data_IF_856527531578
#
_entry.id   IF_856527531578
#
_cell.length_a   1.000
_cell.length_b   1.000
_cell.length_c   1.000
_cell.angle_alpha   90.00
_cell.angle_beta   90.00
_cell.angle_gamma   90.00
#
_symmetry.space_group_name_H-M   'P 1'
#
loop_
_entity.id
_entity.type
_entity.pdbx_description
1 polymer ?
#
# COMPACT_ATOMS: atom_id res chain seq x y z
N UNK A 1 0.44 4.43 -12.06
CA UNK A 1 -0.53 5.18 -11.47
C UNK A 1 -0.68 4.44 -10.65
N UNK A 2 -1.12 5.27 -9.20
CA UNK A 2 -1.56 4.77 -7.68
C UNK A 2 -2.93 4.81 -7.23
N UNK A 3 -3.88 5.62 -8.12
CA UNK A 3 -4.87 5.48 -8.19
C UNK A 3 -5.58 4.43 -9.54
N UNK A 4 -6.11 3.39 -9.06
CA UNK A 4 -6.93 2.65 -10.01
C UNK A 4 -8.00 2.90 -10.39
N UNK A 5 -8.59 3.52 -11.14
CA UNK A 5 -10.10 4.23 -12.06
C UNK A 5 -10.15 6.00 -11.73
N UNK A 6 -11.35 6.07 -11.41
CA UNK A 6 -11.53 7.57 -11.75
C UNK A 6 -10.45 8.21 -10.21
N UNK A 7 -9.82 9.26 -10.25
CA UNK A 7 -9.32 10.28 -9.78
C UNK A 7 -9.83 11.43 -9.52
N UNK A 8 -10.15 11.11 -7.91
CA UNK A 8 -10.71 12.33 -7.33
C UNK A 8 -9.81 13.50 -6.14
N UNK A 9 -9.71 14.51 -5.69
CA UNK A 9 -9.04 15.35 -4.53
C UNK A 9 -9.22 14.49 -3.49
N UNK A 10 -10.42 13.84 -3.19
CA UNK A 10 -10.71 12.83 -1.83
C UNK A 10 -9.75 11.82 -2.05
N UNK A 11 -9.64 11.43 -2.54
CA UNK A 11 -9.07 9.84 -3.13
C UNK A 11 -7.34 10.13 -3.41
N UNK A 12 -6.84 11.03 -3.73
CA UNK A 12 -5.69 12.05 -3.51
C UNK A 12 -5.26 12.23 -2.10
N UNK A 13 -5.90 12.76 -1.57
CA UNK A 13 -5.86 12.83 0.09
C UNK A 13 -5.75 11.55 0.54
N UNK A 14 -6.44 10.19 0.47
CA UNK A 14 -6.19 9.20 1.63
C UNK A 14 -4.98 8.58 0.65
N UNK A 15 -4.71 8.40 -0.36
CA UNK A 15 -3.42 7.84 -0.76
C UNK A 15 -2.54 8.77 -0.77
N UNK A 16 -2.32 9.91 -0.26
CA UNK A 16 -1.21 10.14 0.25
C UNK A 16 -0.58 10.38 1.55
N UNK A 17 -1.85 10.44 2.40
CA UNK A 17 -1.40 9.63 3.80
C UNK A 17 -1.47 8.56 3.68
N UNK A 18 -1.82 7.44 3.26
CA UNK A 18 -1.33 5.84 3.07
C UNK A 18 -0.02 5.83 2.46
N UNK A 19 0.13 6.40 1.91
CA UNK A 19 1.41 6.64 1.20
C UNK A 19 2.54 7.22 2.08
N UNK A 20 2.54 8.36 2.68
CA UNK A 20 3.41 8.94 3.66
C UNK A 20 3.21 8.02 5.14
N UNK A 21 2.37 6.81 5.31
CA UNK A 21 2.84 5.90 6.20
C UNK A 21 3.58 5.16 5.46
N UNK A 22 3.68 4.36 4.34
CA UNK A 22 4.16 3.22 3.90
C UNK A 22 5.62 3.35 4.25
N UNK A 23 6.14 5.56 3.30
CA UNK A 23 7.36 5.26 3.30
C UNK A 23 8.39 5.51 4.84
N UNK A 24 7.11 6.15 5.87
CA UNK A 24 7.78 6.45 7.31
C UNK A 24 7.91 4.77 7.69
N UNK A 25 7.07 3.89 7.63
CA UNK A 25 7.46 2.59 8.46
C UNK A 25 8.47 2.21 8.19
N UNK A 26 8.78 2.02 6.52
CA UNK A 26 9.99 1.46 5.88
C UNK A 26 11.50 2.00 6.25
N UNK A 27 11.31 3.75 6.56
CA UNK A 27 12.63 4.11 6.71
C UNK A 27 12.78 3.69 8.09
N UNK A 28 11.30 3.61 9.16
CA UNK A 28 11.92 3.42 10.77
C UNK A 28 12.41 2.02 10.51
N UNK A 29 12.14 0.89 9.88
CA UNK A 29 12.66 -0.26 10.22
C UNK A 29 14.28 -0.33 9.05
N UNK A 30 14.59 0.93 8.85
CA UNK A 30 16.04 0.52 8.06
C UNK A 30 15.81 0.08 6.58
N UNK A 31 14.68 0.03 5.98
CA UNK A 31 14.32 -0.70 4.94
C UNK A 31 14.79 -0.07 3.23
N UNK A 32 14.74 1.49 3.68
CA UNK A 32 14.71 2.50 2.32
C UNK A 32 15.53 2.17 1.44
N UNK A 33 17.33 1.99 1.80
CA UNK A 33 18.18 1.91 1.12
C UNK A 33 17.78 0.08 0.00
N UNK A 34 17.21 -0.62 1.07
CA UNK A 34 17.21 -2.14 0.54
C UNK A 34 15.57 -2.50 -0.63
N UNK A 35 15.00 -1.54 -1.00
CA UNK A 35 13.56 -1.47 -1.66
C UNK A 35 13.92 -0.46 -2.61
N UNK A 36 13.69 -0.80 -3.59
CA UNK A 36 14.38 -0.03 -5.15
C UNK A 36 13.12 1.06 -5.05
N UNK A 37 11.65 0.13 -5.07
CA UNK A 37 10.68 1.46 -5.11
C UNK A 37 9.46 0.37 -4.32
N UNK A 38 8.79 1.90 -3.40
CA UNK A 38 7.34 1.42 -2.56
C UNK A 38 6.57 2.78 -2.80
N UNK A 39 4.90 1.60 -2.50
CA UNK A 39 4.33 2.99 -3.01
C UNK A 39 2.95 2.16 -2.02
N UNK A 40 2.01 3.15 -1.80
CA UNK A 40 0.50 3.06 -1.87
C UNK A 40 -0.36 2.89 -3.10
N UNK A 41 -1.22 2.29 -2.98
CA UNK A 41 -2.07 2.17 -4.54
C UNK A 41 -3.58 1.71 -3.69
N UNK A 42 -4.45 2.75 -4.41
CA UNK A 42 -5.75 2.68 -4.03
C UNK A 42 -6.51 2.25 -5.25
N UNK A 43 -7.34 1.11 -5.04
CA UNK A 43 -7.98 1.01 -6.09
C UNK A 43 -9.31 1.73 -5.76
N UNK A 44 -10.18 1.68 -7.30
CA UNK A 44 -11.75 2.12 -6.78
C UNK A 44 -12.81 1.52 -6.84
N UNK A 45 -12.55 0.72 -5.44
CA UNK A 45 -13.50 -0.45 -5.36
C UNK A 45 -13.75 -0.05 -3.35
N UNK A 46 -14.85 -0.62 -3.19
CA UNK A 46 -14.80 -0.50 -2.02
C UNK A 46 -15.15 -2.00 -1.10
N UNK A 47 -14.75 -2.24 0.24
CA UNK A 47 -14.51 -3.88 1.25
C UNK A 47 -15.27 -3.41 2.13
N UNK A 48 -15.72 -4.18 2.99
CA UNK A 48 -16.62 -4.31 4.20
C UNK A 48 -15.69 -4.43 5.10
N UNK A 49 -16.01 -3.57 5.91
CA UNK A 49 -14.89 -3.78 7.23
C UNK A 49 -16.32 -3.85 8.54
N UNK A 50 -15.45 -4.49 9.34
CA UNK A 50 -15.71 -3.63 10.92
C UNK A 50 -15.59 -2.94 11.65
N UNK A 51 -15.99 -1.78 12.18
CA UNK A 51 -15.03 -0.76 13.28
C UNK A 51 -16.38 -0.06 14.50
N UNK A 52 -15.81 -1.09 15.49
CA UNK A 52 -16.78 -1.21 16.48
C UNK A 52 -17.82 -2.58 16.38
N UNK A 53 -18.88 -1.96 16.75
CA UNK A 53 -19.91 -2.73 16.31
C UNK A 53 -21.18 -2.86 15.42
N UNK A 54 -20.27 -1.71 14.57
CA UNK A 54 -20.97 -1.49 12.95
C UNK A 54 -20.37 -2.09 11.70
N UNK A 55 -20.80 -2.18 10.91
CA UNK A 55 -20.39 -2.45 9.43
C UNK A 55 -19.65 -1.03 8.77
N UNK A 56 -18.28 -1.16 8.38
CA UNK A 56 -18.18 0.24 7.41
C UNK A 56 -18.00 -0.68 6.19
N UNK A 57 -18.08 0.34 5.18
CA UNK A 57 -18.03 0.53 3.74
C UNK A 57 -15.96 0.94 3.68
N UNK A 58 -15.05 1.03 3.16
CA UNK A 58 -13.87 1.82 3.38
C UNK A 58 -13.07 1.41 1.86
N UNK A 59 -12.14 1.91 1.89
CA UNK A 59 -11.30 2.06 0.36
C UNK A 59 -10.25 0.87 0.88
N UNK A 60 -9.91 -0.46 0.40
CA UNK A 60 -8.66 -1.20 0.65
C UNK A 60 -7.56 -0.21 0.05
N UNK A 61 -6.37 -0.55 0.84
CA UNK A 61 -5.08 0.20 0.54
C UNK A 61 -4.26 -1.25 0.11
N UNK A 62 -3.42 -0.88 -0.90
CA UNK A 62 -2.96 -2.40 -1.71
C UNK A 62 -1.13 -1.19 -1.35
N UNK A 63 -0.32 -2.45 -0.90
CA UNK A 63 1.15 -1.92 -0.37
C UNK A 63 1.72 -2.49 -1.70
N UNK A 64 2.90 -1.93 -2.36
CA UNK A 64 3.43 -2.51 -3.22
C UNK A 64 5.45 -1.81 -3.22
N UNK A 65 5.82 -3.03 -2.73
CA UNK A 65 7.16 -2.91 -2.69
C UNK A 65 8.11 -3.66 -3.40
N UNK A 66 9.21 -3.55 -4.41
CA UNK A 66 10.00 -4.27 -4.82
C UNK A 66 11.51 -3.87 -5.05
N UNK A 67 12.37 -4.69 -5.11
CA UNK A 67 13.69 -5.20 -4.57
C UNK A 67 14.37 -5.19 -6.54
N UNK A 68 14.69 -4.88 -6.83
CA UNK A 68 15.63 -4.62 -8.15
C UNK A 68 16.78 -4.27 -8.54
N UNK A 69 17.88 -5.47 -9.52
CA UNK A 69 18.75 -5.07 -9.94
C UNK A 69 19.33 -4.14 -11.02
N UNK A 70 18.25 -3.91 -11.94
CA UNK A 70 18.14 -3.62 -13.09
C UNK A 70 16.69 -3.02 -13.98
N UNK A 71 15.86 -2.58 -12.92
CA UNK A 71 14.63 -2.64 -13.68
C UNK A 71 14.02 -3.18 -14.61
N UNK A 72 14.45 -4.39 -15.23
CA UNK A 72 13.98 -5.69 -16.27
C UNK A 72 13.14 -6.26 -15.25
N UNK A 73 13.82 -6.76 -14.47
CA UNK A 73 13.28 -7.56 -13.45
C UNK A 73 12.72 -7.17 -12.17
N UNK A 74 11.85 -7.45 -11.57
CA UNK A 74 11.56 -6.78 -9.82
C UNK A 74 10.83 -7.66 -9.30
N UNK A 75 11.32 -8.36 -7.99
CA UNK A 75 11.11 -8.97 -6.85
C UNK A 75 10.05 -8.49 -6.45
N UNK A 76 9.57 -8.92 -5.52
CA UNK A 76 8.86 -8.34 -4.48
C UNK A 76 9.17 -8.25 -2.75
N UNK A 77 9.35 -7.19 -2.55
CA UNK A 77 10.14 -6.94 -1.27
C UNK A 77 9.72 -8.13 -0.23
N UNK A 78 10.81 -8.49 0.31
CA UNK A 78 10.14 -9.43 1.95
C UNK A 78 10.25 -8.43 3.14
N UNK A 79 9.64 -7.75 3.09
CA UNK A 79 9.60 -6.84 4.30
C UNK A 79 8.96 -7.70 5.67
N UNK A 80 9.64 -7.27 6.73
CA UNK A 80 9.28 -8.11 7.64
C UNK A 80 7.93 -7.69 8.54
N UNK A 81 7.31 -9.05 8.63
CA UNK A 81 5.36 -9.26 9.14
C UNK A 81 5.58 -8.17 10.19
N UNK A 82 5.97 -8.11 11.10
CA UNK A 82 6.00 -6.84 12.14
C UNK A 82 6.04 -5.20 11.48
N UNK A 83 6.66 -5.24 10.79
CA UNK A 83 6.54 -3.98 10.14
C UNK A 83 5.19 -4.15 8.90
N UNK A 84 4.92 -4.96 8.62
CA UNK A 84 3.99 -4.87 7.68
C UNK A 84 2.80 -4.91 8.43
N UNK A 85 2.34 -5.43 9.69
CA UNK A 85 1.69 -5.15 10.58
C UNK A 85 1.49 -3.77 11.37
N UNK A 86 2.27 -3.37 11.70
CA UNK A 86 2.58 -1.99 12.13
C UNK A 86 1.82 -1.04 11.12
N UNK A 87 2.85 -1.32 9.91
CA UNK A 87 2.15 -0.24 8.92
C UNK A 87 0.32 -0.24 8.16
N UNK A 88 0.01 -1.58 8.11
CA UNK A 88 -1.57 -2.24 8.05
C UNK A 88 -2.35 -1.23 9.40
N UNK A 89 -2.07 -1.36 10.29
CA UNK A 89 -2.17 -0.79 11.54
C UNK A 89 -2.42 0.12 11.84
N UNK A 90 -1.19 1.30 11.38
CA UNK A 90 -1.46 2.97 11.50
C UNK A 90 -2.04 3.34 9.68
N UNK A 91 -2.48 2.67 8.99
CA UNK A 91 -3.22 3.02 7.62
C UNK A 91 -4.36 2.81 8.10
N UNK A 92 -5.01 2.08 9.16
CA UNK A 92 -6.18 1.48 9.38
C UNK A 92 -6.75 2.62 9.98
N UNK A 93 -5.91 2.98 10.97
CA UNK A 93 -6.38 3.34 11.93
C UNK A 93 -6.38 5.44 11.99
N UNK A 94 -4.97 5.78 10.95
CA UNK A 94 -4.98 6.56 10.37
C UNK A 94 -5.47 7.44 9.63
N UNK A 95 -6.22 6.83 8.45
CA UNK A 95 -6.14 7.40 7.45
C UNK A 95 -7.54 6.97 7.13
N UNK A 96 -8.50 8.38 7.22
CA UNK A 96 -9.84 8.14 6.97
C UNK A 96 -10.72 7.20 5.82
N UNK A 97 -11.67 6.72 6.05
CA UNK A 97 -12.14 5.89 4.94
C UNK A 97 -11.14 4.93 4.41
N UNK A 98 -10.12 4.43 4.81
CA UNK A 98 -9.39 2.66 4.81
C UNK A 98 -10.18 2.07 5.89
N UNK A 99 -10.23 0.35 5.49
CA UNK A 99 -10.36 -0.47 6.14
C UNK A 99 -9.88 -1.83 5.63
N UNK A 100 -9.18 -1.57 4.83
CA UNK A 100 -8.41 -2.94 4.79
C UNK A 100 -7.03 -2.48 4.00
N UNK A 101 -5.47 -3.36 4.30
CA UNK A 101 -4.61 -3.29 4.08
C UNK A 101 -4.56 -4.47 3.01
N UNK A 102 -3.62 -4.59 2.17
CA UNK A 102 -3.45 -5.87 1.37
C UNK A 102 -1.71 -5.56 1.10
N UNK A 103 -0.94 -6.20 0.67
CA UNK A 103 0.51 -6.30 0.49
C UNK A 103 0.70 -7.04 -1.14
N UNK A 104 1.59 -6.61 -2.21
CA UNK A 104 1.45 -7.08 -3.10
C UNK A 104 2.76 -7.85 -3.41
N UNK A 105 2.25 -9.45 -3.46
CA UNK A 105 3.56 -10.41 -3.71
C UNK A 105 3.71 -10.83 -5.08
N UNK A 106 3.60 -9.89 -5.86
CA UNK A 106 3.48 -10.54 -7.45
C UNK A 106 4.88 -9.71 -8.25
N UNK A 107 5.90 -10.84 -8.24
CA UNK A 107 7.25 -10.21 -9.12
C UNK A 107 6.66 -9.99 -10.63
N UNK A 108 7.54 -9.21 -11.19
CA UNK A 108 7.73 -8.81 -12.35
C UNK A 108 9.03 -9.25 -13.10
N UNK A 109 8.45 -10.37 -14.30
CA UNK A 109 7.14 -10.60 -14.46
C UNK A 109 6.55 -11.85 -13.07
N UNK A 110 5.47 -11.91 -13.90
CA UNK A 110 4.84 -11.41 -14.81
C UNK A 110 3.78 -10.15 -14.68
N UNK A 111 3.98 -9.67 -13.31
CA UNK A 111 3.31 -8.33 -13.19
C UNK A 111 3.80 -7.11 -13.69
N UNK A 112 3.82 -6.25 -13.90
CA UNK A 112 4.42 -4.68 -13.37
C UNK A 112 4.78 -4.02 -11.94
N UNK A 113 5.49 -3.08 -12.04
CA UNK A 113 5.54 -2.61 -10.50
C UNK A 113 4.46 -1.31 -10.61
N UNK A 114 4.62 -0.67 -11.23
CA UNK A 114 2.92 0.04 -11.27
C UNK A 114 1.95 -1.04 -11.71
N UNK A 115 0.88 -0.62 -10.93
CA UNK A 115 -0.65 -1.18 -11.33
C UNK A 115 -1.22 -0.64 -12.61
N UNK A 116 -1.01 0.81 -12.79
CA UNK A 116 -1.91 0.77 -14.35
C UNK A 116 -0.73 1.70 -14.65
#
# INVERSE_FOLDING_TARGET
>A
MRIIGEVTPDKVAVLQEADAIVREELRLAGLEREIWQSFAVLPDIRTVGVMGDERTYGYPVIIRAVTSEDAMTADWARIPYDVLEKMASRIINEVPGVNRVAYDITSKPPGTIEWE
#
